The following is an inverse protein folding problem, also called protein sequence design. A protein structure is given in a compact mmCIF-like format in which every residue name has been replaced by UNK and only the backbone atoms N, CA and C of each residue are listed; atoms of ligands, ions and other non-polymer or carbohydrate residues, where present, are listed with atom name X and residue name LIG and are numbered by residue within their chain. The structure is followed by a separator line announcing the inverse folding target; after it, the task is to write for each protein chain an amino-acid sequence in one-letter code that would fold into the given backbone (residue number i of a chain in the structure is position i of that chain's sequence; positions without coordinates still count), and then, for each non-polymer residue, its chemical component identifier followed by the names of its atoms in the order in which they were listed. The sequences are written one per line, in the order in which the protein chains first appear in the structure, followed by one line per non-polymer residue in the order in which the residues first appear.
data_IF_422588722320
#
_entry.id   IF_422588722320
#
_cell.length_a   1.000
_cell.length_b   1.000
_cell.length_c   1.000
_cell.angle_alpha   90.00
_cell.angle_beta   90.00
_cell.angle_gamma   90.00
#
_symmetry.space_group_name_H-M   'P 1'
#
loop_
_entity.id
_entity.type
_entity.pdbx_description
1 polymer ?
#
# COMPACT_ATOMS: atom_id res chain seq x y z
N UNK A 1 8.40 0.11 8.42
CA UNK A 1 7.86 0.09 6.78
C UNK A 1 8.92 1.06 6.46
N UNK A 2 9.22 0.57 5.37
CA UNK A 2 10.38 1.54 4.38
C UNK A 2 9.34 2.23 3.51
N UNK A 3 9.07 3.48 3.11
CA UNK A 3 8.22 4.14 1.99
C UNK A 3 8.96 5.71 1.64
N UNK A 4 8.61 6.04 0.49
CA UNK A 4 8.70 7.46 0.80
C UNK A 4 7.32 7.65 -0.38
N UNK A 5 6.82 8.82 -0.13
CA UNK A 5 5.70 9.93 -0.70
C UNK A 5 6.58 10.20 -1.82
N UNK A 6 7.13 11.39 -1.38
CA UNK A 6 8.14 11.59 -2.90
C UNK A 6 9.55 11.06 -2.77
N UNK A 7 9.82 10.74 -4.14
CA UNK A 7 11.20 10.24 -4.65
C UNK A 7 12.16 11.17 -4.96
N UNK A 8 13.45 11.14 -5.28
CA UNK A 8 14.48 12.02 -5.75
C UNK A 8 14.35 12.81 -7.07
N UNK A 9 13.14 12.59 -7.56
CA UNK A 9 13.01 12.46 -9.33
C UNK A 9 11.80 13.58 -8.98
N UNK A 10 11.17 13.68 -7.50
CA UNK A 10 9.68 14.54 -7.65
C UNK A 10 9.71 16.24 -8.10
N UNK A 11 11.39 17.06 -8.15
CA UNK A 11 11.64 18.35 -8.50
C UNK A 11 11.33 18.78 -6.76
N UNK A 12 10.51 19.78 -7.57
CA UNK A 12 10.30 21.13 -6.36
C UNK A 12 9.20 20.41 -5.51
N UNK A 13 8.81 19.51 -5.12
CA UNK A 13 7.95 18.64 -3.89
C UNK A 13 9.42 18.37 -3.55
N UNK A 14 10.45 17.55 -3.70
CA UNK A 14 11.05 17.56 -3.12
C UNK A 14 11.54 18.35 -1.56
N UNK A 15 11.81 19.81 -1.64
CA UNK A 15 11.43 20.91 -0.65
C UNK A 15 10.33 20.74 0.64
N UNK A 16 9.39 20.38 -0.08
CA UNK A 16 7.71 20.17 0.78
C UNK A 16 8.52 18.60 1.37
N UNK A 17 9.19 17.46 1.07
CA UNK A 17 9.01 16.36 1.65
C UNK A 17 9.09 16.43 3.20
N UNK A 18 9.74 16.55 3.90
CA UNK A 18 9.93 16.87 4.95
C UNK A 18 8.30 17.14 5.72
N UNK A 19 8.07 18.01 4.88
CA UNK A 19 6.66 18.92 5.49
C UNK A 19 5.49 17.57 5.54
N UNK A 20 5.08 17.25 4.02
CA UNK A 20 4.60 16.38 4.30
C UNK A 20 4.30 15.18 4.62
N UNK A 21 5.82 14.27 4.49
CA UNK A 21 6.03 13.09 4.79
C UNK A 21 6.05 13.09 6.41
N UNK A 22 6.50 14.15 6.79
CA UNK A 22 6.74 14.41 8.65
C UNK A 22 7.76 13.21 9.31
N UNK A 23 8.75 12.92 8.33
CA UNK A 23 9.69 11.89 8.47
C UNK A 23 11.02 13.06 8.55
N UNK A 24 11.06 14.29 8.18
CA UNK A 24 12.51 15.17 8.23
C UNK A 24 13.46 14.69 7.79
N UNK A 25 13.49 13.59 6.55
CA UNK A 25 14.37 12.84 5.39
C UNK A 25 14.26 13.77 4.56
N UNK A 26 15.60 14.19 4.02
CA UNK A 26 15.82 14.74 2.29
C UNK A 26 15.87 13.58 1.78
N UNK A 27 15.30 13.50 0.59
CA UNK A 27 15.11 12.10 -0.68
C UNK A 27 16.93 12.33 -0.95
N UNK A 28 18.09 11.42 -1.24
CA UNK A 28 18.93 10.94 -1.63
C UNK A 28 18.48 10.42 -3.07
N UNK A 29 19.89 11.11 -3.59
CA UNK A 29 19.84 10.14 -5.48
C UNK A 29 19.35 8.71 -5.42
N UNK A 30 19.74 7.94 -4.68
CA UNK A 30 18.88 6.56 -4.59
C UNK A 30 17.69 6.27 -3.98
N UNK A 31 17.08 7.27 -2.92
CA UNK A 31 15.49 7.34 -2.29
C UNK A 31 14.49 7.38 -3.98
N UNK A 32 14.54 6.67 -4.61
CA UNK A 32 13.58 6.04 -5.58
C UNK A 32 12.62 5.42 -5.33
N UNK A 33 11.56 5.36 -5.50
CA UNK A 33 10.37 4.44 -5.92
C UNK A 33 10.93 2.83 -5.80
N UNK A 34 11.49 2.64 -7.18
CA UNK A 34 12.05 1.57 -7.38
C UNK A 34 13.24 0.85 -6.47
N UNK A 35 13.93 1.60 -5.80
CA UNK A 35 14.64 0.97 -4.73
C UNK A 35 14.17 1.22 -3.84
N UNK A 36 13.36 1.83 -3.34
CA UNK A 36 12.58 1.58 -1.40
C UNK A 36 11.57 0.81 -1.58
N UNK A 37 10.91 0.81 -2.61
CA UNK A 37 9.49 -0.14 -2.80
C UNK A 37 9.91 -1.32 -3.11
N UNK A 38 10.40 -1.56 -4.66
CA UNK A 38 10.60 -2.49 -5.60
C UNK A 38 11.51 -3.30 -4.81
N UNK A 39 12.69 -3.01 -5.33
CA UNK A 39 14.06 -3.85 -4.51
C UNK A 39 13.59 -4.16 -3.16
N UNK A 40 13.52 -3.42 -2.39
CA UNK A 40 13.25 -4.18 -1.28
C UNK A 40 12.42 -5.03 -1.00
N UNK A 41 11.33 -4.95 -1.44
CA UNK A 41 9.82 -5.92 -1.05
C UNK A 41 10.95 -7.08 -1.88
N UNK A 42 11.35 -7.21 -3.16
CA UNK A 42 11.96 -8.40 -4.01
C UNK A 42 12.98 -8.61 -3.33
N UNK A 43 13.60 -8.44 -2.57
CA UNK A 43 14.89 -8.56 -1.65
C UNK A 43 14.56 -9.75 -0.74
N UNK A 44 12.86 -9.05 0.32
CA UNK A 44 12.99 -9.73 1.20
C UNK A 44 12.35 -10.95 0.75
N UNK A 45 11.32 -11.09 0.21
CA UNK A 45 10.83 -12.27 -0.79
C UNK A 45 12.15 -13.44 -1.43
N UNK A 46 13.26 -12.71 -1.84
CA UNK A 46 14.38 -13.86 -2.21
C UNK A 46 14.90 -14.17 -0.85
N UNK A 47 15.16 -13.20 -0.13
CA UNK A 47 15.36 -13.68 1.11
C UNK A 47 14.47 -14.94 2.05
N UNK A 48 13.01 -14.94 1.99
CA UNK A 48 12.11 -15.85 1.97
C UNK A 48 12.32 -17.40 1.04
N UNK A 49 12.85 -17.01 0.00
CA UNK A 49 13.05 -18.16 -1.11
C UNK A 49 14.41 -18.76 -1.09
N UNK A 50 14.79 -18.30 -0.67
CA UNK A 50 16.75 -18.93 -0.26
C UNK A 50 16.49 -19.58 1.42
N UNK A 51 15.52 -19.39 2.17
CA UNK A 51 15.26 -20.27 3.29
C UNK A 51 15.02 -21.57 3.22
N UNK A 52 16.11 -22.54 3.21
CA UNK A 52 15.86 -24.03 2.98
C UNK A 52 14.35 -24.55 3.83
N UNK A 53 13.39 -24.66 3.25
CA UNK A 53 12.58 -25.69 3.64
C UNK A 53 12.03 -25.15 5.02
N UNK A 54 10.89 -24.45 4.67
CA UNK A 54 9.76 -24.59 5.31
C UNK A 54 9.21 -25.89 5.73
N UNK A 55 9.50 -26.67 6.91
CA UNK A 55 9.24 -28.43 6.83
C UNK A 55 7.84 -28.85 6.54
N UNK A 56 7.28 -27.77 6.48
CA UNK A 56 6.01 -28.40 5.90
C UNK A 56 5.48 -28.39 4.53
N UNK A 57 6.41 -27.07 3.73
CA UNK A 57 5.98 -26.42 2.49
C UNK A 57 4.63 -25.63 2.54
N UNK A 58 4.60 -25.00 3.36
CA UNK A 58 2.86 -24.04 3.63
C UNK A 58 3.82 -22.84 3.29
N UNK A 59 2.87 -21.97 2.40
CA UNK A 59 3.42 -20.42 2.29
C UNK A 59 3.92 -19.73 3.28
N UNK A 60 4.69 -18.95 3.31
CA UNK A 60 4.88 -18.15 4.23
C UNK A 60 4.28 -16.82 4.07
N UNK A 61 3.29 -16.50 5.30
CA UNK A 61 2.91 -14.90 5.16
C UNK A 61 3.72 -13.79 5.28
N UNK A 62 3.20 -12.56 4.27
CA UNK A 62 4.35 -11.70 3.91
C UNK A 62 3.28 -10.40 4.00
N UNK A 63 2.74 -9.37 4.52
CA UNK A 63 1.99 -8.29 4.20
C UNK A 63 2.82 -7.15 3.94
N UNK A 64 2.18 -6.80 2.64
CA UNK A 64 2.49 -5.85 1.92
C UNK A 64 1.74 -4.62 1.86
N UNK A 65 2.17 -3.67 2.32
CA UNK A 65 1.33 -2.54 2.18
C UNK A 65 1.39 -1.42 1.01
N UNK A 66 0.45 -1.64 0.02
CA UNK A 66 0.22 -1.04 -1.08
C UNK A 66 -0.13 -0.10 -0.80
N UNK A 67 -1.41 0.69 -1.94
CA UNK A 67 -2.03 1.94 -1.99
C UNK A 67 -3.35 1.33 -2.47
N UNK A 68 -4.30 2.57 -2.16
CA UNK A 68 -5.49 1.94 -3.03
C UNK A 68 -5.90 2.82 -4.52
N UNK A 69 -4.42 3.46 -4.93
CA UNK A 69 -4.42 4.00 -6.16
C UNK A 69 -3.83 2.71 -7.28
N UNK A 70 -3.40 1.61 -6.58
CA UNK A 70 -2.48 0.37 -7.21
C UNK A 70 -3.72 0.31 -7.58
N UNK A 71 -4.75 0.04 -6.98
CA UNK A 71 -6.26 -0.57 -7.76
C UNK A 71 -7.01 0.15 -8.80
N UNK A 72 -6.19 1.23 -8.90
CA UNK A 72 -7.16 2.26 -10.20
C UNK A 72 -7.69 1.62 -11.02
N UNK A 73 -6.72 0.89 -11.94
CA UNK A 73 -7.48 0.16 -13.39
C UNK A 73 -8.63 -1.17 -13.01
N UNK A 74 -9.12 -1.53 -11.78
CA UNK A 74 -10.17 -2.13 -11.72
C UNK A 74 -11.57 -1.94 -11.01
N UNK A 75 -11.19 -0.69 -11.32
CA UNK A 75 -12.55 0.25 -10.39
C UNK A 75 -13.42 1.15 -11.84
N UNK A 76 -14.43 1.46 -12.20
CA UNK A 76 -15.31 2.35 -13.15
C UNK A 76 -14.23 3.47 -12.80
N UNK A 77 -13.87 4.21 -13.97
CA UNK A 77 -13.19 5.08 -14.22
C UNK A 77 -11.78 5.30 -13.69
N UNK A 78 -11.46 4.01 -13.45
CA UNK A 78 -10.03 4.14 -12.50
C UNK A 78 -9.09 4.44 -14.17
N UNK A 79 -8.62 4.15 -15.03
CA UNK A 79 -8.00 4.24 -16.21
C UNK A 79 -7.70 5.58 -16.68
N UNK A 80 -8.72 6.32 -16.66
CA UNK A 80 -8.87 7.48 -16.83
C UNK A 80 -7.97 8.54 -15.60
N UNK A 81 -8.10 8.23 -14.46
CA UNK A 81 -7.39 8.44 -13.10
C UNK A 81 -6.20 8.46 -13.20
N UNK A 82 -5.92 7.04 -13.60
CA UNK A 82 -4.35 6.85 -13.78
C UNK A 82 -3.11 6.98 -14.63
N UNK A 83 -4.11 7.74 -16.17
CA UNK A 83 -3.34 8.22 -17.40
C UNK A 83 -3.49 9.58 -16.64
N UNK A 84 -4.30 10.41 -16.17
CA UNK A 84 -4.06 11.41 -15.49
C UNK A 84 -3.28 11.73 -14.45
N UNK A 85 -2.38 10.53 -14.02
CA UNK A 85 -2.03 10.58 -12.71
C UNK A 85 -0.85 11.91 -13.24
N UNK A 86 -0.12 12.56 -12.04
CA UNK A 86 1.69 13.31 -12.28
C UNK A 86 2.29 12.20 -12.70
N UNK A 87 3.51 12.11 -13.21
CA UNK A 87 4.69 11.47 -13.65
C UNK A 87 5.35 10.97 -12.45
N UNK A 88 5.15 11.29 -11.35
CA UNK A 88 6.15 11.09 -9.66
C UNK A 88 4.43 9.83 -9.67
N UNK A 89 3.57 9.92 -9.49
CA UNK A 89 2.33 9.01 -8.80
C UNK A 89 2.56 7.66 -10.34
N UNK A 90 2.56 8.04 -11.08
CA UNK A 90 2.35 7.05 -11.73
C UNK A 90 3.88 6.29 -11.77
N UNK A 91 5.22 6.72 -11.43
CA UNK A 91 5.91 5.95 -10.92
C UNK A 91 5.77 5.06 -9.76
N UNK A 92 5.32 6.02 -8.65
CA UNK A 92 5.16 5.48 -7.36
C UNK A 92 4.16 3.94 -7.85
N UNK A 93 2.41 4.03 -8.21
CA UNK A 93 2.15 3.07 -8.52
C UNK A 93 2.37 1.92 -9.43
N UNK A 94 3.64 1.94 -10.26
CA UNK A 94 4.38 1.27 -10.92
C UNK A 94 5.17 0.08 -10.14
N UNK A 95 5.73 0.80 -9.25
CA UNK A 95 6.48 0.35 -8.34
C UNK A 95 5.53 -0.54 -7.40
N UNK A 96 4.37 0.12 -6.80
CA UNK A 96 4.03 -0.86 -5.86
C UNK A 96 2.97 -1.95 -6.98
N UNK A 97 2.69 -1.95 -7.93
CA UNK A 97 1.66 -2.95 -8.60
C UNK A 97 2.96 -3.90 -8.88
N UNK A 98 3.77 -3.51 -9.27
CA UNK A 98 5.22 -4.51 -9.85
C UNK A 98 5.56 -5.28 -8.53
N UNK A 99 5.40 -5.06 -7.28
CA UNK A 99 5.98 -5.95 -6.56
C UNK A 99 4.21 -6.51 -5.79
N UNK A 100 3.43 -6.24 -6.04
CA UNK A 100 1.97 -7.01 -5.76
C UNK A 100 2.22 -8.17 -7.12
N UNK A 101 2.43 -8.05 -8.01
CA UNK A 101 2.35 -9.07 -9.33
C UNK A 101 3.64 -9.74 -8.96
N UNK A 102 4.48 -9.37 -8.32
CA UNK A 102 5.60 -10.66 -7.94
C UNK A 102 5.05 -11.12 -6.95
N UNK A 103 4.52 -10.31 -5.75
CA UNK A 103 4.17 -11.43 -4.37
C UNK A 103 2.56 -12.38 -5.09
N UNK A 104 1.81 -11.78 -6.01
CA UNK A 104 1.02 -12.66 -6.15
C UNK A 104 1.14 -13.94 -7.19
N UNK A 105 2.59 -13.87 -7.92
CA UNK A 105 3.24 -14.71 -8.55
C UNK A 105 4.25 -15.89 -8.06
N UNK A 106 3.96 -15.70 -6.64
CA UNK A 106 5.45 -16.20 -5.56
C UNK A 106 4.24 -17.23 -4.86
N UNK A 107 4.77 -19.01 -5.10
CA UNK A 107 3.98 -19.80 -4.71
C UNK A 107 4.45 -20.36 -3.05
N UNK A 108 5.53 -19.56 -3.01
CA UNK A 108 6.48 -19.68 -1.64
C UNK A 108 6.01 -19.05 -0.25
N UNK A 109 4.95 -17.90 -0.71
CA UNK A 109 4.36 -16.48 0.13
C UNK A 109 3.05 -16.88 -0.38
N UNK A 110 2.55 -16.44 1.19
CA UNK A 110 1.02 -16.39 0.84
C UNK A 110 1.12 -14.78 0.96
N UNK A 111 0.69 -14.20 -0.30
CA UNK A 111 0.48 -12.26 -0.05
C UNK A 111 -0.47 -12.31 0.97
N UNK A 112 -0.51 -10.85 1.43
CA UNK A 112 -1.51 -10.41 2.48
C UNK A 112 -1.24 -8.80 2.04
N UNK A 113 -1.50 -8.24 1.00
CA UNK A 113 -1.74 -7.21 -0.34
C UNK A 113 -2.63 -6.00 0.60
N UNK A 114 -2.46 -4.91 1.37
CA UNK A 114 -3.27 -3.61 2.27
C UNK A 114 -2.84 -2.70 1.35
N UNK A 115 -4.62 -2.40 0.61
CA UNK A 115 -4.38 -1.40 -0.02
C UNK A 115 -4.65 -0.16 0.50
N UNK A 116 -4.40 0.37 1.53
CA UNK A 116 -5.28 1.64 2.65
C UNK A 116 -5.31 3.15 1.55
N UNK A 117 -6.33 3.95 1.93
CA UNK A 117 -6.29 5.11 0.93
C UNK A 117 -5.52 5.92 1.98
N UNK A 118 -6.05 6.78 2.57
CA UNK A 118 -5.12 7.89 3.17
C UNK A 118 -4.92 7.50 4.64
N UNK A 119 -3.43 7.21 4.97
CA UNK A 119 -3.14 6.99 6.28
C UNK A 119 -3.49 7.78 7.38
N UNK A 120 -3.75 8.38 8.66
CA UNK A 120 -3.92 8.89 9.02
C UNK A 120 -3.22 8.89 10.86
N UNK A 121 -3.43 9.42 11.64
CA UNK A 121 -2.87 9.87 13.07
C UNK A 121 -2.93 11.48 13.63
N UNK A 122 -3.60 10.52 14.87
CA UNK A 122 -3.67 11.89 15.80
C UNK A 122 -2.44 12.64 16.54
N UNK A 123 -1.60 12.57 15.67
CA UNK A 123 -0.38 13.20 16.07
C UNK A 123 -0.30 14.18 14.78
N UNK A 124 -0.65 14.14 13.59
CA UNK A 124 -0.69 14.75 12.68
C UNK A 124 -1.97 15.58 12.27
N UNK A 125 -1.51 17.22 13.37
CA UNK A 125 -3.02 17.50 13.15
C UNK A 125 -3.33 18.84 11.89
N UNK A 126 -2.35 18.79 10.95
CA UNK A 126 -2.67 19.46 9.47
C UNK A 126 -3.11 18.88 8.77
N UNK A 127 -3.22 17.05 9.02
CA UNK A 127 -3.76 16.65 7.92
C UNK A 127 -5.81 16.19 8.45
N UNK A 128 -5.80 16.40 10.03
CA UNK A 128 -6.92 16.55 10.76
C UNK A 128 -8.61 16.66 9.84
N UNK A 129 -8.36 18.26 9.09
CA UNK A 129 -9.06 18.75 8.72
C UNK A 129 -9.90 18.18 7.36
N UNK A 130 -8.72 17.64 6.62
CA UNK A 130 -8.89 16.98 5.36
C UNK A 130 -9.54 15.79 5.60
N UNK A 131 -9.83 15.23 6.46
CA UNK A 131 -9.82 13.67 7.09
C UNK A 131 -11.86 13.57 6.95
N UNK A 132 -12.27 14.24 7.56
CA UNK A 132 -14.15 14.35 6.96
C UNK A 132 -14.62 14.65 5.44
N UNK A 133 -13.28 15.45 4.99
CA UNK A 133 -13.86 16.43 3.30
C UNK A 133 -13.96 14.81 2.56
N UNK A 134 -12.90 14.07 2.98
CA UNK A 134 -12.23 12.92 1.63
C UNK A 134 -12.99 11.70 2.58
N UNK A 135 -13.47 11.20 3.56
CA UNK A 135 -14.22 10.62 3.94
C UNK A 135 -15.81 10.63 3.92
N UNK A 136 -16.27 11.86 3.23
CA UNK A 136 -17.31 12.17 2.85
C UNK A 136 -17.43 12.06 1.56
N UNK A 137 -16.98 12.09 0.46
CA UNK A 137 -16.37 11.96 -0.74
C UNK A 137 -16.53 10.43 -1.00
N UNK A 138 -15.79 9.71 -0.03
CA UNK A 138 -15.68 7.91 0.07
C UNK A 138 -16.89 7.52 0.12
N UNK A 139 -18.00 8.29 1.07
CA UNK A 139 -19.23 7.73 1.47
C UNK A 139 -20.16 8.41 0.42
N UNK A 140 -20.13 9.08 -0.36
CA UNK A 140 -21.06 9.36 -1.73
C UNK A 140 -20.72 8.22 -3.12
N UNK A 141 -19.98 7.13 -2.73
CA UNK A 141 -19.49 5.87 -3.70
C UNK A 141 -18.78 6.76 -5.12
N UNK A 142 -18.10 8.02 -4.83
CA UNK A 142 -17.12 8.45 -5.62
C UNK A 142 -16.00 6.78 -5.80
N UNK A 143 -15.72 6.78 -7.06
CA UNK A 143 -14.97 4.97 -7.37
C UNK A 143 -13.55 4.88 -7.08
N UNK A 144 -12.89 5.94 -7.27
CA UNK A 144 -11.61 6.31 -6.82
C UNK A 144 -11.10 7.09 -5.46
N UNK A 145 -12.24 6.91 -4.54
CA UNK A 145 -12.10 7.30 -2.99
C UNK A 145 -12.56 6.25 -2.07
N UNK A 146 -11.49 5.59 -1.69
CA UNK A 146 -11.83 4.74 0.03
C UNK A 146 -11.93 5.21 1.00
N UNK A 147 -12.23 5.12 2.04
CA UNK A 147 -12.19 5.77 3.51
C UNK A 147 -10.60 6.08 4.16
N UNK A 148 -10.55 6.90 4.93
CA UNK A 148 -9.39 7.00 5.43
C UNK A 148 -9.29 5.90 6.36
N UNK A 149 -8.02 5.78 6.43
CA UNK A 149 -7.30 4.33 7.54
C UNK A 149 -6.90 4.96 8.71
N UNK A 150 -6.50 4.70 9.85
CA UNK A 150 -5.85 5.38 11.17
C UNK A 150 -4.82 4.26 10.88
N UNK A 151 -3.44 4.50 11.30
CA UNK A 151 -2.30 3.43 11.27
C UNK A 151 -2.70 2.20 12.21
N UNK A 152 -3.17 2.57 13.57
CA UNK A 152 -3.55 1.26 14.49
C UNK A 152 -4.01 0.06 13.99
N UNK A 153 -5.46 1.29 13.09
CA UNK A 153 -6.34 -0.14 12.31
C UNK A 153 -5.96 -0.97 11.06
N UNK A 154 -4.81 -0.70 10.32
CA UNK A 154 -3.80 -1.05 9.58
C UNK A 154 -3.48 -1.90 10.27
N UNK A 155 -2.02 -1.59 11.52
CA UNK A 155 -1.42 -2.47 11.69
C UNK A 155 -2.10 -3.75 12.56
N UNK A 156 -3.36 -3.57 13.06
CA UNK A 156 -3.66 -4.64 13.47
C UNK A 156 -4.65 -5.45 12.17
N UNK A 157 -4.76 -4.68 10.97
CA UNK A 157 -5.30 -5.45 9.72
C UNK A 157 -3.94 -6.39 9.50
N UNK A 158 -2.60 -5.92 9.64
CA UNK A 158 -1.86 -6.50 8.90
C UNK A 158 -1.60 -7.88 10.07
N UNK A 159 -1.90 -7.70 11.22
CA UNK A 159 -1.72 -8.94 11.75
C UNK A 159 -2.41 -9.74 11.69
N UNK A 160 -3.72 -9.63 11.90
CA UNK A 160 -5.07 -10.31 11.31
C UNK A 160 -4.77 -11.45 9.68
N UNK A 161 -4.12 -10.70 8.87
CA UNK A 161 -4.46 -10.86 7.79
C UNK A 161 -2.39 -12.00 7.63
N UNK A 162 -1.70 -11.70 8.78
CA UNK A 162 -0.70 -13.05 8.86
C UNK A 162 -0.87 -13.75 9.23
N UNK A 163 -2.37 -13.90 10.08
CA UNK A 163 -2.68 -15.11 11.02
C UNK A 163 -4.00 -15.98 10.63
N UNK A 164 -4.52 -15.62 9.44
CA UNK A 164 -5.70 -15.70 8.93
C UNK A 164 -5.22 -16.61 7.31
N UNK A 165 -5.55 -17.82 7.65
CA UNK A 165 -4.93 -18.72 6.19
C UNK A 165 -5.32 -18.36 5.23
N UNK A 166 -6.49 -18.07 5.35
CA UNK A 166 -7.70 -17.77 4.48
C UNK A 166 -7.63 -16.71 3.65
N UNK A 167 -6.70 -15.50 4.13
CA UNK A 167 -6.31 -14.35 3.82
C UNK A 167 -5.16 -14.78 2.63
N UNK A 168 -5.64 -13.98 1.23
CA UNK A 168 -4.87 -14.09 0.33
C UNK A 168 -5.04 -13.02 -0.62
N UNK A 169 -3.75 -12.01 -1.26
CA UNK A 169 -4.25 -11.23 -2.76
C UNK A 169 -4.56 -9.77 -1.75
N UNK A 170 -5.00 -8.57 -2.56
CA UNK A 170 -5.41 -7.41 -2.43
C UNK A 170 -6.59 -7.12 -1.60
N UNK A 171 -6.38 -6.69 -0.47
CA UNK A 171 -7.30 -6.50 0.83
C UNK A 171 -7.47 -4.88 0.25
N UNK A 172 -9.12 -4.60 0.16
CA UNK A 172 -9.82 -3.18 0.38
C UNK A 172 -10.63 -3.54 1.29
N UNK A 173 -11.08 -1.82 2.48
CA UNK A 173 -11.75 -2.20 3.31
C UNK A 173 -13.16 -1.98 2.78
N UNK A 174 -14.00 -2.70 3.27
CA UNK A 174 -15.28 -2.88 2.99
C UNK A 174 -15.76 -3.98 1.85
N UNK A 175 -14.82 -5.34 1.32
CA UNK A 175 -15.28 -6.26 0.23
C UNK A 175 -15.40 -7.00 1.24
N UNK A 176 -14.74 -7.49 1.94
CA UNK A 176 -14.18 -8.96 2.65
C UNK A 176 -14.07 -9.10 4.00
N UNK A 177 -15.38 -8.43 5.16
CA UNK A 177 -14.94 -9.19 6.68
C UNK A 177 -15.15 -10.28 6.16
N UNK A 178 -14.25 -11.34 6.94
CA UNK A 178 -14.69 -12.77 7.39
C UNK A 178 -15.88 -12.51 8.68
N UNK A 179 -16.79 -13.32 8.18
CA UNK A 179 -17.85 -13.04 9.34
C UNK A 179 -19.16 -12.86 8.39
N UNK A 180 -19.52 -12.20 7.31
CA UNK A 180 -21.19 -12.25 6.52
C UNK A 180 -21.27 -13.47 6.07
N UNK A 181 -20.45 -14.40 6.14
CA UNK A 181 -20.82 -16.09 5.50
C UNK A 181 -21.25 -16.80 6.34
N UNK A 182 -22.12 -16.51 7.72
CA UNK A 182 -22.79 -17.30 8.65
C UNK A 182 -23.98 -17.02 9.13
N UNK A 183 -25.16 -16.77 8.31
CA UNK A 183 -26.46 -17.08 8.78
C UNK A 183 -27.29 -17.77 7.61
#
# INVERSE_FOLDING_TARGET
AVGVLFDANTGVLQNLSPIVSGSGSVPTADSTYDNLTRKTALLAMDAIKSRLAHPFGTPIPFVFLSCAAAGWPEVPFGDKMDAAAPDWLQRYLAAKRAVEASLTSCDRVRPVILRPSFIWTWTKWDILPVIPLWDTLAALGVPVIDKTVRVETLGKAAVAGLRDAGVSGPQRRGADTPGSRAA
#
